data_IF_214092538533
#
_entry.id   IF_214092538533
#
_cell.length_a   1.000
_cell.length_b   1.000
_cell.length_c   1.000
_cell.angle_alpha   90.00
_cell.angle_beta   90.00
_cell.angle_gamma   90.00
#
_symmetry.space_group_name_H-M   'P 1'
#
loop_
_entity.id
_entity.type
_entity.pdbx_description
1 polymer ?
#
# COMPACT_ATOMS: atom_id res chain seq x y z
N UNK A 1 -44.27 5.96 11.37
CA UNK A 1 -43.96 6.64 10.48
C UNK A 1 -42.29 6.92 11.06
N UNK A 2 -41.28 5.75 11.22
CA UNK A 2 -40.13 6.45 11.22
C UNK A 2 -39.41 5.61 10.26
N UNK A 3 -39.23 6.32 9.22
CA UNK A 3 -37.91 5.19 7.86
C UNK A 3 -36.97 6.37 7.54
N UNK A 4 -37.02 7.67 8.26
CA UNK A 4 -36.40 8.85 7.70
C UNK A 4 -34.77 9.06 8.83
N UNK A 5 -34.84 8.30 9.78
CA UNK A 5 -33.66 8.42 10.80
C UNK A 5 -32.36 7.24 10.66
N UNK A 6 -32.69 6.51 10.53
CA UNK A 6 -31.42 5.38 9.64
C UNK A 6 -30.78 6.20 8.41
N UNK A 7 -31.24 7.10 7.64
CA UNK A 7 -30.33 7.58 6.47
C UNK A 7 -29.76 8.62 7.18
N UNK A 8 -29.86 9.32 8.39
CA UNK A 8 -28.47 10.49 8.41
C UNK A 8 -27.40 10.01 9.29
N UNK A 9 -27.57 8.73 9.83
CA UNK A 9 -26.16 8.42 10.60
C UNK A 9 -25.22 7.55 9.34
N UNK A 10 -25.58 6.88 8.53
CA UNK A 10 -25.09 6.33 7.11
C UNK A 10 -24.54 7.23 6.28
N UNK A 11 -25.14 8.66 6.36
CA UNK A 11 -24.32 9.73 5.46
C UNK A 11 -23.66 10.38 6.42
N UNK A 12 -23.43 10.65 7.22
CA UNK A 12 -22.03 10.90 8.00
C UNK A 12 -21.18 10.09 8.79
N UNK A 13 -21.48 8.56 8.72
CA UNK A 13 -20.68 7.23 8.57
C UNK A 13 -19.69 7.58 7.10
N UNK A 14 -20.17 8.32 6.06
CA UNK A 14 -19.46 7.84 4.64
C UNK A 14 -18.69 9.19 4.28
N UNK A 15 -19.21 10.48 4.82
CA UNK A 15 -19.21 12.17 4.46
C UNK A 15 -17.32 12.24 6.03
N UNK A 16 -17.44 11.55 6.84
CA UNK A 16 -16.47 11.76 7.79
C UNK A 16 -15.00 10.94 7.95
N UNK A 17 -15.17 10.03 6.41
CA UNK A 17 -14.34 8.47 6.56
C UNK A 17 -13.14 9.29 4.87
N UNK A 18 -13.45 10.16 4.67
CA UNK A 18 -12.64 10.77 3.49
C UNK A 18 -11.04 10.81 3.74
N UNK A 19 -11.02 11.42 4.69
CA UNK A 19 -9.68 11.85 5.08
C UNK A 19 -8.53 11.15 5.18
N UNK A 20 -8.79 10.04 6.05
CA UNK A 20 -7.93 8.37 5.73
C UNK A 20 -7.58 8.17 4.02
N UNK A 21 -8.76 8.19 3.25
CA UNK A 21 -8.79 7.66 1.85
C UNK A 21 -7.78 8.93 0.79
N UNK A 22 -7.84 10.04 1.02
CA UNK A 22 -6.89 11.17 0.54
C UNK A 22 -5.94 11.08 1.07
N UNK A 23 -5.20 10.62 2.49
CA UNK A 23 -4.75 10.68 2.97
C UNK A 23 -3.53 9.29 2.15
N UNK A 24 -4.28 8.63 1.55
CA UNK A 24 -3.66 7.62 1.30
C UNK A 24 -3.37 7.49 -0.33
N UNK A 25 -4.28 8.28 -1.23
CA UNK A 25 -4.08 8.75 -2.19
C UNK A 25 -3.12 10.00 -2.08
N UNK A 26 -2.58 10.43 -1.12
CA UNK A 26 -1.61 11.57 -0.83
C UNK A 26 -0.13 10.93 -1.25
N UNK A 27 -0.03 9.67 -0.26
CA UNK A 27 1.01 9.16 0.04
C UNK A 27 1.46 8.01 -0.96
N UNK A 28 0.42 7.80 -1.68
CA UNK A 28 0.47 6.95 -3.54
C UNK A 28 1.19 7.58 -4.09
N UNK A 29 0.45 9.10 -4.51
CA UNK A 29 1.08 10.28 -5.16
C UNK A 29 2.81 10.33 -5.13
N UNK A 30 3.00 10.52 -3.63
CA UNK A 30 4.21 10.53 -3.06
C UNK A 30 5.23 9.57 -3.63
N UNK A 31 4.82 8.39 -3.62
CA UNK A 31 5.45 7.47 -4.02
C UNK A 31 5.51 7.39 -5.18
N UNK A 32 4.59 7.36 -5.80
CA UNK A 32 4.96 7.76 -7.54
C UNK A 32 5.99 8.57 -8.09
N UNK A 33 5.65 10.07 -7.14
CA UNK A 33 6.51 10.77 -7.78
C UNK A 33 8.45 10.33 -7.17
N UNK A 34 8.83 9.57 -5.93
CA UNK A 34 9.81 9.32 -5.52
C UNK A 34 10.18 8.19 -6.79
N UNK A 35 9.63 7.37 -7.38
CA UNK A 35 9.36 6.22 -8.35
C UNK A 35 9.68 6.55 -9.55
N UNK A 36 9.14 8.12 -9.99
CA UNK A 36 9.53 8.43 -11.37
C UNK A 36 11.25 9.27 -11.43
N UNK A 37 11.24 9.69 -9.93
CA UNK A 37 12.85 10.01 -9.82
C UNK A 37 13.75 9.68 -9.57
N UNK A 38 13.77 8.51 -9.15
CA UNK A 38 14.49 6.87 -9.28
C UNK A 38 14.36 6.83 -10.60
N UNK A 39 13.41 6.79 -11.52
CA UNK A 39 13.52 6.07 -13.04
C UNK A 39 14.43 7.03 -14.02
N UNK A 40 13.92 8.41 -13.11
CA UNK A 40 14.73 9.85 -14.32
C UNK A 40 16.50 9.28 -13.81
N UNK A 41 16.91 9.58 -12.52
CA UNK A 41 17.89 8.87 -12.41
C UNK A 41 18.89 7.95 -13.03
N UNK A 42 17.91 6.38 -12.77
CA UNK A 42 18.48 5.51 -13.58
C UNK A 42 18.51 5.64 -15.62
N UNK A 43 17.86 6.63 -15.87
CA UNK A 43 17.53 6.82 -17.27
C UNK A 43 18.92 7.94 -17.50
N UNK A 44 18.82 8.68 -16.57
CA UNK A 44 20.23 9.34 -16.76
C UNK A 44 21.88 8.94 -16.48
N UNK A 45 21.70 8.04 -15.18
CA UNK A 45 22.80 6.96 -15.51
C UNK A 45 23.03 6.17 -16.95
N UNK A 46 22.14 5.63 -17.44
CA UNK A 46 22.14 5.17 -18.90
C UNK A 46 22.60 5.47 -19.29
N UNK A 47 21.71 6.54 -19.86
CA UNK A 47 22.19 7.72 -21.37
C UNK A 47 24.04 8.07 -20.84
N UNK A 48 23.92 8.44 -19.75
CA UNK A 48 25.70 8.84 -19.20
C UNK A 48 26.36 7.63 -19.31
N UNK A 49 26.27 6.50 -19.26
CA UNK A 49 26.70 5.31 -20.30
C UNK A 49 26.68 4.94 -21.25
N UNK A 50 25.76 5.93 -22.21
CA UNK A 50 25.82 5.30 -23.33
C UNK A 50 26.13 6.96 -24.55
N UNK A 51 26.66 7.85 -23.58
CA UNK A 51 27.87 8.67 -24.39
C UNK A 51 28.86 8.24 -24.73
N UNK A 52 28.80 8.12 -26.54
CA UNK A 52 29.81 7.45 -27.37
C UNK A 52 31.01 8.87 -26.91
N UNK A 53 32.13 7.88 -26.52
CA UNK A 53 33.13 8.84 -26.23
C UNK A 53 33.61 9.86 -27.32
N UNK A 54 33.11 11.11 -27.82
CA UNK A 54 33.58 12.01 -28.31
C UNK A 54 34.59 11.46 -29.58
N UNK A 55 35.21 11.21 -30.67
CA UNK A 55 36.31 10.77 -31.71
C UNK A 55 36.77 11.71 -32.18
N UNK A 56 36.09 12.82 -32.13
CA UNK A 56 36.89 13.88 -32.78
C UNK A 56 38.13 14.77 -31.48
N UNK A 57 37.34 14.41 -30.13
CA UNK A 57 38.57 15.46 -29.23
C UNK A 57 39.84 14.85 -29.04
N UNK A 58 39.69 13.70 -29.45
CA UNK A 58 41.39 12.61 -29.24
C UNK A 58 42.42 12.94 -29.93
N UNK A 59 42.04 13.25 -31.19
CA UNK A 59 42.24 13.14 -32.61
C UNK A 59 43.51 14.52 -32.86
N UNK A 60 43.03 15.60 -32.20
CA UNK A 60 44.07 16.66 -31.86
C UNK A 60 45.11 16.92 -31.01
N UNK A 61 45.34 15.85 -30.40
CA UNK A 61 46.64 15.62 -29.54
C UNK A 61 47.81 14.81 -29.89
N UNK A 62 47.45 13.99 -31.04
CA UNK A 62 48.79 13.18 -32.33
C UNK A 62 48.99 14.07 -33.10
N UNK A 63 49.33 15.20 -32.82
CA UNK A 63 50.78 15.71 -34.37
C UNK A 63 52.10 15.62 -33.64
N UNK A 64 52.58 14.69 -33.76
CA UNK A 64 53.68 14.29 -34.60
C UNK A 64 54.46 13.34 -34.39
N UNK A 65 55.70 12.55 -35.12
CA UNK A 65 56.11 12.53 -36.74
C UNK A 65 55.94 11.07 -37.30
N UNK A 66 55.21 11.08 -38.09
CA UNK A 66 55.81 10.07 -39.32
C UNK A 66 56.17 8.45 -39.56
N UNK A 67 56.50 7.81 -38.21
CA UNK A 67 56.95 6.29 -38.54
C UNK A 67 55.91 5.21 -37.41
N UNK A 68 54.71 5.65 -36.50
CA UNK A 68 54.12 4.55 -36.26
C UNK A 68 52.87 4.86 -36.34
N UNK A 69 52.42 4.17 -37.46
CA UNK A 69 50.64 3.75 -37.85
C UNK A 69 50.58 2.34 -37.07
N UNK A 70 51.24 1.94 -36.45
CA UNK A 70 51.15 0.46 -35.93
C UNK A 70 49.95 0.83 -34.83
N UNK A 71 48.36 0.67 -35.48
CA UNK A 71 47.80 0.16 -35.14
C UNK A 71 46.89 0.09 -33.84
N UNK A 72 46.36 1.80 -34.14
CA UNK A 72 45.42 2.31 -33.10
C UNK A 72 44.02 1.32 -33.31
N UNK A 73 43.80 0.83 -34.06
CA UNK A 73 42.52 -0.32 -34.36
C UNK A 73 42.53 -1.17 -33.45
N UNK A 74 43.68 -2.12 -33.37
CA UNK A 74 44.22 -2.86 -32.19
C UNK A 74 44.04 -2.89 -31.29
N UNK A 75 44.77 -1.68 -30.81
CA UNK A 75 44.83 -1.07 -29.54
C UNK A 75 43.51 -1.04 -28.60
N UNK A 76 42.71 -0.47 -29.48
CA UNK A 76 41.11 -0.23 -29.11
C UNK A 76 40.00 -1.35 -28.85
N UNK A 77 40.82 -2.14 -29.51
CA UNK A 77 40.17 -3.61 -29.78
C UNK A 77 40.78 -4.72 -28.74
N UNK A 78 41.67 -5.01 -28.22
CA UNK A 78 42.35 -5.35 -27.08
C UNK A 78 41.78 -4.28 -25.78
N UNK A 79 41.84 -3.32 -25.63
CA UNK A 79 41.13 -2.54 -24.77
C UNK A 79 39.74 -2.46 -24.38
N UNK A 80 39.19 -2.59 -25.42
CA UNK A 80 37.44 -2.94 -25.11
C UNK A 80 37.08 -4.02 -24.94
N UNK A 81 37.76 -4.93 -25.64
CA UNK A 81 37.32 -6.90 -25.79
C UNK A 81 38.35 -7.96 -25.47
N UNK A 82 39.52 -7.73 -25.17
CA UNK A 82 40.87 -8.26 -24.62
C UNK A 82 41.04 -9.22 -25.77
N UNK A 83 40.91 -8.94 -26.94
CA UNK A 83 40.98 -10.28 -28.43
C UNK A 83 42.12 -11.31 -28.13
N UNK A 84 43.35 -10.88 -27.53
CA UNK A 84 44.21 -12.16 -27.35
C UNK A 84 44.08 -13.06 -26.46
N UNK A 85 43.34 -13.00 -25.32
CA UNK A 85 42.36 -14.09 -24.71
C UNK A 85 41.80 -15.02 -26.05
N UNK A 86 41.13 -14.97 -26.67
CA UNK A 86 40.28 -15.46 -27.29
C UNK A 86 41.34 -16.35 -28.26
N UNK A 87 41.40 -18.15 -28.24
CA UNK A 87 42.02 -18.82 -29.08
C UNK A 87 41.15 -18.53 -30.27
N UNK A 88 41.97 -18.67 -31.65
CA UNK A 88 41.29 -18.79 -33.11
C UNK A 88 42.13 -20.09 -33.42
N UNK A 89 41.39 -21.11 -34.54
CA UNK A 89 42.39 -22.20 -35.66
C UNK A 89 43.19 -21.50 -35.71
N UNK A 90 44.31 -21.93 -35.89
CA UNK A 90 45.43 -21.72 -36.34
C UNK A 90 45.36 -21.40 -38.19
N UNK A 91 44.53 -21.71 -38.88
CA UNK A 91 43.99 -21.42 -40.49
C UNK A 91 43.40 -20.48 -40.65
N UNK A 92 42.91 -19.14 -39.30
CA UNK A 92 42.75 -18.29 -39.97
C UNK A 92 43.82 -17.17 -39.77
N UNK A 93 43.99 -16.50 -41.23
CA UNK A 93 44.97 -15.10 -41.70
C UNK A 93 46.27 -15.44 -42.22
N UNK A 94 46.17 -16.95 -43.20
CA UNK A 94 46.64 -16.87 -44.54
C UNK A 94 46.52 -15.76 -45.62
N UNK A 95 47.50 -14.54 -45.62
CA UNK A 95 47.49 -13.58 -46.33
C UNK A 95 48.69 -12.84 -46.38
N UNK A 96 48.99 -12.87 -47.89
CA UNK A 96 50.73 -12.23 -48.36
C UNK A 96 50.35 -10.67 -47.47
N UNK A 97 49.60 -9.71 -47.32
CA UNK A 97 49.51 -8.95 -46.61
C UNK A 97 49.50 -8.85 -44.98
N UNK A 98 50.33 -8.58 -44.27
CA UNK A 98 50.81 -9.03 -43.31
C UNK A 98 49.44 -8.43 -41.99
N UNK A 99 48.88 -7.23 -42.41
CA UNK A 99 47.62 -6.49 -42.33
C UNK A 99 46.24 -7.18 -42.11
N UNK A 100 46.34 -7.66 -43.55
CA UNK A 100 45.07 -8.56 -43.75
C UNK A 100 44.81 -9.58 -43.24
N UNK A 101 46.23 -10.45 -42.70
CA UNK A 101 46.01 -11.57 -42.11
C UNK A 101 45.97 -10.94 -40.17
N UNK A 102 45.64 -9.42 -40.05
CA UNK A 102 45.77 -9.67 -38.73
C UNK A 102 44.82 -9.57 -38.15
N UNK A 103 43.81 -8.57 -39.47
CA UNK A 103 42.51 -7.87 -39.14
C UNK A 103 41.47 -9.49 -39.51
N UNK A 104 41.76 -10.20 -40.13
CA UNK A 104 41.28 -11.61 -40.83
C UNK A 104 40.84 -12.55 -39.19
N UNK A 105 42.17 -12.36 -38.36
CA UNK A 105 42.44 -13.20 -37.20
C UNK A 105 41.88 -11.99 -35.96
N UNK A 106 41.67 -10.34 -36.00
CA UNK A 106 40.42 -10.34 -35.10
C UNK A 106 39.10 -10.59 -35.46
N UNK A 107 38.61 -9.74 -36.76
CA UNK A 107 37.42 -10.34 -37.28
C UNK A 107 36.90 -11.40 -36.74
N UNK A 108 37.67 -12.62 -37.09
CA UNK A 108 37.14 -14.48 -36.20
C UNK A 108 37.10 -13.92 -34.97
N UNK A 109 38.06 -13.35 -34.02
CA UNK A 109 37.83 -13.31 -32.58
C UNK A 109 36.58 -12.87 -32.16
N UNK A 110 36.50 -11.22 -32.79
CA UNK A 110 34.60 -10.90 -32.62
C UNK A 110 33.74 -11.22 -32.84
N UNK A 111 34.25 -12.33 -34.31
CA UNK A 111 32.94 -12.99 -34.61
C UNK A 111 32.50 -14.57 -32.75
N UNK A 112 33.78 -15.10 -32.53
CA UNK A 112 33.45 -16.02 -31.71
C UNK A 112 32.93 -15.03 -30.27
N UNK A 113 33.32 -13.62 -30.40
CA UNK A 113 32.80 -12.96 -29.08
C UNK A 113 31.14 -13.02 -29.48
N UNK A 114 30.68 -12.39 -29.79
CA UNK A 114 29.91 -11.94 -30.62
C UNK A 114 28.74 -13.23 -29.99
N UNK A 115 29.48 -14.37 -30.82
CA UNK A 115 28.45 -15.49 -30.77
C UNK A 115 28.31 -16.33 -29.27
N UNK A 116 29.26 -16.06 -28.96
CA UNK A 116 29.18 -16.34 -26.84
C UNK A 116 28.49 -15.59 -26.71
N UNK A 117 28.30 -13.89 -26.44
CA UNK A 117 27.99 -13.36 -25.76
C UNK A 117 26.12 -13.41 -25.95
N UNK A 118 25.91 -13.53 -27.51
CA UNK A 118 24.58 -14.09 -27.96
C UNK A 118 23.98 -15.17 -27.45
N UNK A 119 25.12 -16.62 -26.71
CA UNK A 119 24.39 -17.33 -26.27
C UNK A 119 24.35 -17.12 -24.78
N UNK A 120 25.26 -16.52 -24.04
CA UNK A 120 25.31 -15.88 -22.43
C UNK A 120 23.51 -15.04 -22.51
N UNK A 121 23.70 -14.21 -23.26
CA UNK A 121 22.10 -13.12 -23.45
C UNK A 121 20.90 -14.17 -23.92
N UNK A 122 21.09 -15.21 -24.33
CA UNK A 122 20.06 -15.92 -24.58
C UNK A 122 19.76 -16.78 -23.41
N UNK A 123 20.43 -17.55 -22.52
CA UNK A 123 20.24 -18.12 -21.03
C UNK A 123 20.07 -16.89 -20.42
N UNK A 124 20.76 -16.00 -20.05
CA UNK A 124 20.25 -15.16 -19.04
C UNK A 124 18.32 -14.25 -19.52
N UNK A 125 17.96 -14.23 -20.42
CA UNK A 125 16.80 -14.25 -21.02
C UNK A 125 15.99 -15.43 -20.48
N UNK A 126 16.47 -16.86 -20.49
CA UNK A 126 15.63 -18.06 -20.04
C UNK A 126 15.64 -17.69 -18.17
N UNK A 127 17.21 -17.49 -17.80
CA UNK A 127 16.67 -17.31 -16.75
C UNK A 127 15.54 -16.14 -16.39
N UNK A 128 15.96 -14.96 -16.57
CA UNK A 128 14.51 -14.20 -16.23
C UNK A 128 13.05 -14.58 -16.62
N UNK A 129 12.85 -15.34 -17.40
CA UNK A 129 11.59 -15.94 -17.77
C UNK A 129 11.12 -17.18 -17.01
N UNK A 130 12.18 -17.90 -16.52
CA UNK A 130 12.08 -18.75 -15.33
C UNK A 130 11.58 -18.44 -14.06
N UNK A 131 12.01 -16.82 -13.69
CA UNK A 131 12.36 -16.74 -12.61
C UNK A 131 10.95 -15.59 -11.98
N UNK A 132 10.74 -15.06 -13.63
CA UNK A 132 9.13 -14.58 -13.92
C UNK A 132 8.18 -15.57 -13.55
N UNK A 133 8.23 -16.56 -14.17
CA UNK A 133 7.36 -17.63 -13.87
C UNK A 133 6.83 -18.20 -12.53
N UNK A 134 8.56 -18.55 -12.13
CA UNK A 134 8.42 -19.06 -10.36
C UNK A 134 7.79 -17.73 -10.01
N UNK A 135 7.62 -16.29 -10.05
CA UNK A 135 7.13 -15.69 -9.23
C UNK A 135 5.43 -16.02 -9.24
N UNK A 136 5.15 -15.49 -10.48
CA UNK A 136 3.59 -15.56 -11.18
C UNK A 136 2.87 -16.88 -10.44
N UNK A 137 3.57 -17.79 -10.90
CA UNK A 137 3.17 -19.51 -10.57
C UNK A 137 3.06 -19.60 -9.14
N UNK A 138 3.98 -19.28 -8.14
CA UNK A 138 3.84 -20.01 -6.92
C UNK A 138 4.65 -18.66 -5.78
N UNK A 139 5.12 -17.38 -5.88
CA UNK A 139 5.27 -16.34 -5.06
C UNK A 139 3.95 -15.82 -5.04
N UNK A 140 3.19 -14.84 -5.86
CA UNK A 140 1.89 -14.62 -5.97
C UNK A 140 1.08 -15.45 -5.79
N UNK A 141 0.24 -16.42 -6.38
CA UNK A 141 -0.38 -16.99 -5.51
C UNK A 141 -0.56 -17.70 -3.82
N UNK A 142 0.86 -18.05 -3.28
CA UNK A 142 1.25 -18.28 -2.19
C UNK A 142 0.71 -17.04 -1.32
N UNK A 143 1.02 -15.50 -1.63
CA UNK A 143 1.34 -14.33 -0.73
C UNK A 143 -0.16 -14.48 -0.55
N UNK A 144 -0.92 -14.50 -1.57
CA UNK A 144 -2.56 -13.73 -1.88
C UNK A 144 -3.10 -14.97 -0.81
N UNK A 145 -2.80 -16.22 -1.04
CA UNK A 145 -3.49 -17.11 -0.16
C UNK A 145 -3.44 -16.49 1.53
N UNK A 146 -2.25 -16.52 1.92
CA UNK A 146 -1.78 -15.94 3.69
C UNK A 146 -2.22 -14.92 3.53
N UNK A 147 -2.52 -13.61 2.62
CA UNK A 147 -3.52 -12.46 3.41
C UNK A 147 -4.94 -12.54 3.33
N UNK A 148 -5.01 -13.44 2.30
CA UNK A 148 -6.74 -14.19 2.58
C UNK A 148 -7.20 -14.61 4.18
N UNK A 149 -6.03 -15.69 4.14
CA UNK A 149 -6.05 -16.16 5.29
C UNK A 149 -6.16 -15.23 6.87
N UNK A 150 -5.65 -14.20 6.77
CA UNK A 150 -4.39 -13.40 7.64
C UNK A 150 -5.66 -12.64 7.61
N UNK A 151 -6.90 -12.20 6.63
CA UNK A 151 -7.95 -11.29 6.16
C UNK A 151 -8.97 -12.21 6.92
N UNK A 152 -9.54 -13.62 6.80
CA UNK A 152 -10.44 -14.21 7.15
C UNK A 152 -10.56 -14.14 9.11
N UNK A 153 -8.87 -14.47 9.43
CA UNK A 153 -9.00 -14.33 11.08
C UNK A 153 -9.19 -13.11 11.71
N UNK A 154 -8.47 -11.97 10.93
CA UNK A 154 -8.30 -10.80 11.46
C UNK A 154 -9.76 -10.36 11.50
N UNK A 155 -10.79 -10.72 10.50
CA UNK A 155 -12.26 -9.78 10.79
C UNK A 155 -13.27 -11.41 11.40
N UNK A 156 -12.64 -12.05 11.55
CA UNK A 156 -13.51 -13.03 12.71
C UNK A 156 -12.92 -12.53 14.23
N UNK A 157 -11.97 -12.20 14.38
CA UNK A 157 -11.55 -11.81 15.78
C UNK A 157 -11.88 -10.63 15.74
N UNK A 158 -12.01 -9.83 14.74
CA UNK A 158 -12.65 -8.23 14.98
C UNK A 158 -14.10 -8.14 15.53
N UNK A 159 -14.94 -9.41 14.96
CA UNK A 159 -16.17 -8.94 14.66
C UNK A 159 -16.80 -9.79 16.52
N UNK A 160 -15.95 -11.19 16.71
CA UNK A 160 -16.39 -11.25 17.68
C UNK A 160 -16.27 -10.40 19.03
N UNK A 161 -15.32 -9.54 19.20
CA UNK A 161 -14.71 -8.99 20.34
C UNK A 161 -15.51 -7.86 20.14
N UNK A 162 -15.74 -6.66 18.93
CA UNK A 162 -16.54 -5.77 19.01
C UNK A 162 -18.39 -6.27 19.09
N UNK A 163 -18.98 -7.31 19.00
CA UNK A 163 -20.20 -7.33 18.99
C UNK A 163 -19.99 -8.07 20.51
N UNK A 164 -19.16 -8.39 21.42
CA UNK A 164 -18.93 -8.31 22.81
C UNK A 164 -19.19 -7.32 23.89
N UNK A 165 -18.31 -6.54 23.09
CA UNK A 165 -18.23 -5.05 23.67
C UNK A 165 -19.61 -4.19 23.68
N UNK A 166 -20.32 -4.39 22.67
CA UNK A 166 -21.69 -3.82 21.86
C UNK A 166 -22.68 -4.50 22.82
N UNK A 167 -22.74 -5.72 23.15
CA UNK A 167 -23.27 -5.98 23.60
C UNK A 167 -23.34 -6.24 25.47
N UNK A 168 -22.32 -6.07 25.90
CA UNK A 168 -22.09 -5.75 27.43
C UNK A 168 -22.18 -3.89 27.65
N UNK A 169 -22.11 -3.24 26.71
CA UNK A 169 -22.21 -1.84 26.46
C UNK A 169 -23.96 -1.74 26.73
N UNK A 170 -24.64 -2.55 25.83
CA UNK A 170 -25.99 -2.29 25.70
C UNK A 170 -26.89 -3.07 27.30
N UNK A 171 -26.58 -4.22 27.36
CA UNK A 171 -26.68 -5.06 28.62
C UNK A 171 -26.57 -3.80 29.91
N UNK A 172 -25.24 -3.00 30.20
CA UNK A 172 -25.37 -1.89 31.27
C UNK A 172 -26.02 -1.24 30.84
N UNK A 173 -26.26 -0.71 29.45
CA UNK A 173 -27.67 0.36 29.45
C UNK A 173 -28.85 -0.08 29.83
N UNK A 174 -29.03 -0.81 29.21
CA UNK A 174 -30.27 -1.25 30.03
C UNK A 174 -30.33 -1.90 31.89
N UNK A 175 -29.83 -2.38 31.71
CA UNK A 175 -29.84 -2.39 33.59
C UNK A 175 -29.58 -1.00 34.40
N UNK A 176 -29.21 -0.21 33.65
CA UNK A 176 -29.26 1.38 34.64
C UNK A 176 -31.14 1.90 34.11
N UNK A 177 -31.28 1.66 32.71
CA UNK A 177 -32.68 1.93 32.98
C UNK A 177 -33.81 1.60 33.90
N UNK A 178 -33.83 0.13 33.85
CA UNK A 178 -34.02 -0.66 35.14
C UNK A 178 -34.22 0.01 36.33
N UNK A 179 -33.01 0.18 36.98
CA UNK A 179 -33.15 0.89 38.15
C UNK A 179 -32.93 2.14 38.11
N UNK A 180 -33.23 2.89 36.83
CA UNK A 180 -34.33 4.55 37.19
C UNK A 180 -35.62 4.17 37.16
N UNK A 181 -35.87 3.11 35.95
CA UNK A 181 -37.07 3.03 36.32
C UNK A 181 -37.98 2.49 37.89
N UNK A 182 -36.69 1.54 38.56
CA UNK A 182 -37.61 1.36 39.40
C UNK A 182 -37.30 2.54 40.83
N UNK A 183 -36.60 3.12 40.80
CA UNK A 183 -36.32 4.28 41.62
C UNK A 183 -37.12 5.76 41.20
N UNK A 184 -37.79 5.43 40.14
CA UNK A 184 -38.85 6.40 39.98
C UNK A 184 -40.39 5.80 40.03
N UNK A 185 -41.29 4.72 40.27
CA UNK A 185 -41.55 3.66 40.58
C UNK A 185 -41.91 3.76 42.41
N UNK A 186 -40.84 4.00 43.00
CA UNK A 186 -40.15 4.27 44.52
C UNK A 186 -40.72 5.54 45.03
N UNK A 187 -40.29 6.23 43.88
CA UNK A 187 -40.69 7.92 44.47
C UNK A 187 -42.12 8.08 44.03
N UNK A 188 -42.48 7.61 43.32
CA UNK A 188 -44.26 7.67 42.47
C UNK A 188 -44.75 7.32 44.32
N UNK A 189 -44.10 5.80 44.71
CA UNK A 189 -45.19 5.76 45.82
C UNK A 189 -45.07 5.96 47.04
N UNK A 190 -43.90 6.86 47.36
CA UNK A 190 -43.64 7.88 48.37
C UNK A 190 -44.05 9.17 48.03
N UNK A 191 -44.41 9.91 47.06
CA UNK A 191 -45.36 10.76 46.59
C UNK A 191 -46.85 10.15 46.49
N UNK A 192 -47.34 9.57 46.37
CA UNK A 192 -48.64 8.67 46.65
C UNK A 192 -48.72 8.72 48.16
N UNK A 193 -47.94 8.24 49.19
CA UNK A 193 -47.98 8.12 50.50
C UNK A 193 -48.27 9.15 51.36
N UNK A 194 -47.12 10.76 50.77
CA UNK A 194 -47.00 11.75 51.54
C UNK A 194 -48.16 12.72 50.70
N UNK A 195 -48.93 12.53 50.10
CA UNK A 195 -50.07 12.84 49.14
C UNK A 195 -51.04 12.64 50.50
N UNK A 196 -51.64 11.08 50.62
CA UNK A 196 -52.67 10.63 51.20
C UNK A 196 -51.82 11.07 53.02
N UNK A 197 -51.23 11.63 53.65
CA UNK A 197 -50.88 11.50 54.45
C UNK A 197 -51.27 13.12 54.67
N UNK A 198 -50.98 13.97 53.41
CA UNK A 198 -51.25 15.79 53.90
C UNK A 198 -52.95 15.64 53.54
N UNK A 199 -53.46 14.80 53.26
CA UNK A 199 -54.93 15.14 52.70
C UNK A 199 -55.60 15.16 54.04
N UNK A 200 -55.05 14.63 55.45
CA UNK A 200 -55.14 14.53 56.60
C UNK A 200 -55.03 15.52 57.62
N UNK A 201 -53.96 16.54 57.19
CA UNK A 201 -53.25 17.36 58.16
C UNK A 201 -53.17 18.82 57.73
N UNK A 202 -53.07 19.17 56.36
CA UNK A 202 -52.39 20.31 55.83
C UNK A 202 -53.19 21.34 54.85
N UNK A 203 -53.58 21.94 54.80
CA UNK A 203 -53.94 23.19 53.99
C UNK A 203 -53.81 23.55 52.31
N UNK A 204 -55.03 23.58 51.41
CA UNK A 204 -54.93 22.97 50.06
C UNK A 204 -53.82 23.46 48.82
N UNK A 205 -52.34 24.35 49.25
CA UNK A 205 -51.93 24.98 48.21
C UNK A 205 -50.71 24.13 48.12
N UNK A 206 -50.18 23.30 49.56
CA UNK A 206 -49.30 22.78 49.48
C UNK A 206 -49.30 21.25 48.72
N UNK A 207 -50.54 20.87 48.61
CA UNK A 207 -51.49 19.69 48.33
C UNK A 207 -51.57 19.62 46.94
N UNK A 208 -52.11 20.61 46.50
CA UNK A 208 -51.74 21.33 44.79
C UNK A 208 -50.29 21.00 44.00
N UNK A 209 -49.70 21.74 44.86
CA UNK A 209 -48.32 21.85 44.11
C UNK A 209 -47.71 20.19 44.23
N UNK A 210 -47.51 19.33 45.42
CA UNK A 210 -47.45 17.78 45.34
C UNK A 210 -47.92 16.87 44.53
N UNK A 211 -49.45 17.39 43.99
CA UNK A 211 -50.30 16.74 42.79
C UNK A 211 -49.77 17.42 41.70
N UNK A 212 -49.00 18.37 41.59
CA UNK A 212 -49.07 18.79 39.99
C UNK A 212 -47.68 18.09 39.84
N UNK A 213 -46.63 17.95 40.82
CA UNK A 213 -45.28 17.10 40.78
C UNK A 213 -45.33 15.49 40.33
N UNK A 214 -46.75 15.08 41.01
CA UNK A 214 -46.86 13.38 40.68
C UNK A 214 -47.51 13.31 39.28
N UNK A 215 -48.67 14.39 39.03
CA UNK A 215 -48.65 14.07 37.61
C UNK A 215 -47.85 14.08 37.05
N UNK A 216 -46.91 15.32 36.82
CA UNK A 216 -45.90 14.88 36.24
C UNK A 216 -44.56 13.85 35.83
N UNK A 217 -45.03 13.22 36.87
CA UNK A 217 -43.78 11.87 37.40
C UNK A 217 -44.87 11.23 36.69
N UNK A 218 -45.89 10.91 37.22
CA UNK A 218 -46.51 9.76 35.88
C UNK A 218 -47.24 10.02 34.44
N UNK A 219 -46.81 11.29 34.00
CA UNK A 219 -46.51 11.70 32.62
C UNK A 219 -45.31 11.01 32.13
N UNK A 220 -44.35 11.50 33.61
CA UNK A 220 -42.13 10.21 32.48
C UNK A 220 -42.86 9.36 32.43
N UNK A 221 -43.33 8.78 33.81
CA UNK A 221 -43.58 6.85 33.70
C UNK A 221 -44.19 6.77 32.48
N UNK A 222 -45.28 7.37 31.83
CA UNK A 222 -46.11 7.00 30.75
C UNK A 222 -45.10 6.92 29.38
N UNK A 223 -44.39 7.83 29.23
CA UNK A 223 -43.30 7.94 28.33
C UNK A 223 -42.37 7.41 28.54
N UNK A 224 -42.15 6.49 29.71
CA UNK A 224 -40.96 5.62 29.40
C UNK A 224 -41.51 3.88 29.42
N UNK A 225 -43.01 3.90 29.69
CA UNK A 225 -43.47 2.75 29.20
C UNK A 225 -44.03 2.66 28.47
N UNK A 226 -44.48 3.65 27.21
CA UNK A 226 -45.42 3.30 26.06
C UNK A 226 -44.35 3.50 25.19
N UNK A 227 -42.92 3.49 25.38
CA UNK A 227 -42.22 3.37 24.64
C UNK A 227 -42.39 3.54 22.83
N UNK A 228 -42.06 4.53 22.45
CA UNK A 228 -41.60 5.31 20.82
C UNK A 228 -40.29 5.38 20.76
N UNK A 229 -39.75 4.38 21.10
CA UNK A 229 -38.45 4.35 20.54
C UNK A 229 -38.00 3.30 20.25
#
# INVERSE_FOLDING_TARGET
MSVYENGSSFFLLQTENFEPLLKLIDSLNHKIAENQDIIDRLTKVIDHKFDYPDIDKRIEEIKTPAAEHEDILSLFLQEKYKLDQIRIPSDVGRSEVPRVAQLRKDIARLKILRDSNSAKNQQLFQIIQDYEMFIVSDVLPKMREDIERYRAQSFSDIKLRQLDEKTSAESKLWSNYTLYVEQLNRLIIACEKLSNLMEEEIDGEEIRILEQKLRVIHQIRSYLTEGRV
#
